data_IF_484350834627
#
_entry.id   IF_484350834627
#
_cell.length_a   1.000
_cell.length_b   1.000
_cell.length_c   1.000
_cell.angle_alpha   90.00
_cell.angle_beta   90.00
_cell.angle_gamma   90.00
#
_symmetry.space_group_name_H-M   'P 1'
#
loop_
_entity.id
_entity.type
_entity.pdbx_description
1 polymer ?
#
# COMPACT_ATOMS: atom_id res chain seq x y z
N UNK A 1 -10.39 -37.29 -1.50
CA UNK A 1 -8.90 -37.60 -0.79
C UNK A 1 -9.39 -36.67 0.51
N UNK A 2 -8.07 -37.00 1.46
CA UNK A 2 -8.12 -36.00 2.72
C UNK A 2 -7.10 -35.33 2.73
N UNK A 3 -7.64 -33.73 2.28
CA UNK A 3 -6.31 -33.02 2.30
C UNK A 3 -5.73 -32.74 4.11
N UNK A 4 -6.34 -33.32 4.57
CA UNK A 4 -6.14 -32.87 5.73
C UNK A 4 -6.11 -34.56 6.73
N UNK A 5 -5.38 -34.75 7.72
CA UNK A 5 -5.03 -35.95 8.63
C UNK A 5 -6.21 -36.06 9.97
N UNK A 6 -6.37 -34.63 10.14
CA UNK A 6 -7.52 -34.05 11.31
C UNK A 6 -8.22 -33.17 10.33
N UNK A 7 -9.42 -32.84 10.99
CA UNK A 7 -9.98 -31.64 10.78
C UNK A 7 -9.29 -30.70 11.49
N UNK A 8 -8.95 -29.53 10.91
CA UNK A 8 -8.54 -28.62 11.21
C UNK A 8 -9.38 -27.38 10.92
N UNK A 9 -9.26 -26.18 11.74
CA UNK A 9 -10.26 -24.78 11.59
C UNK A 9 -9.15 -24.19 12.25
N UNK A 10 -8.67 -22.65 10.65
CA UNK A 10 -8.04 -21.42 11.40
C UNK A 10 -9.50 -20.23 11.22
N UNK A 11 -9.45 -19.82 12.70
CA UNK A 11 -10.39 -18.38 12.60
C UNK A 11 -9.16 -17.20 12.60
N UNK A 12 -9.51 -16.18 11.52
CA UNK A 12 -9.34 -14.99 11.75
C UNK A 12 -10.17 -14.05 11.92
N UNK A 13 -10.02 -13.28 13.47
CA UNK A 13 -11.47 -12.43 13.53
C UNK A 13 -10.87 -11.15 12.96
N UNK A 14 -11.32 -10.69 12.02
CA UNK A 14 -11.23 -9.22 11.65
C UNK A 14 -11.52 -8.12 12.74
N UNK A 15 -10.71 -7.58 13.22
CA UNK A 15 -10.97 -6.34 14.38
C UNK A 15 -10.61 -5.24 13.33
N UNK A 16 -12.24 -4.98 12.66
CA UNK A 16 -12.60 -3.55 11.70
C UNK A 16 -12.83 -2.52 12.95
N UNK A 17 -11.49 -2.18 13.15
CA UNK A 17 -11.01 -0.86 14.07
C UNK A 17 -10.61 0.61 13.65
N UNK A 18 -11.40 1.75 13.50
CA UNK A 18 -10.98 3.09 12.73
C UNK A 18 -9.08 3.08 13.62
N UNK A 19 -8.61 3.76 12.63
CA UNK A 19 -6.83 3.66 12.66
C UNK A 19 -6.71 4.72 12.16
N UNK A 20 -6.18 5.35 13.01
CA UNK A 20 -5.39 7.06 12.30
C UNK A 20 -3.58 7.13 12.54
N UNK A 21 -3.42 8.22 11.78
CA UNK A 21 -1.85 7.67 11.01
C UNK A 21 -1.23 8.48 12.94
N UNK A 22 -2.24 9.32 13.41
CA UNK A 22 -1.97 9.88 15.27
C UNK A 22 -1.19 8.47 16.14
N UNK A 23 -2.33 7.58 15.89
CA UNK A 23 -2.59 6.45 16.97
C UNK A 23 -0.86 5.82 16.61
N UNK A 24 -0.83 5.68 15.18
CA UNK A 24 0.50 5.20 14.63
C UNK A 24 2.08 5.39 15.35
N UNK A 25 1.63 7.01 15.57
CA UNK A 25 2.71 7.98 15.90
C UNK A 25 2.67 7.63 17.10
N UNK A 26 1.92 7.68 18.23
CA UNK A 26 1.72 7.41 19.71
C UNK A 26 2.31 6.19 20.37
N UNK A 27 1.65 5.16 19.23
CA UNK A 27 2.17 3.63 19.09
C UNK A 27 3.59 3.50 18.87
N UNK A 28 4.31 4.62 18.30
CA UNK A 28 5.65 4.65 18.27
C UNK A 28 5.86 3.63 16.78
N UNK A 29 4.99 3.48 15.89
CA UNK A 29 5.15 2.95 14.45
C UNK A 29 5.61 3.79 13.08
N UNK A 30 5.83 4.93 13.88
CA UNK A 30 6.41 5.56 12.87
C UNK A 30 6.86 7.18 13.66
N UNK A 31 7.84 8.11 13.39
CA UNK A 31 8.04 9.38 13.94
C UNK A 31 6.82 10.12 13.48
N UNK A 32 6.63 11.57 14.13
CA UNK A 32 5.90 12.18 14.05
C UNK A 32 6.23 13.11 12.20
N UNK A 33 7.29 13.13 11.88
CA UNK A 33 7.44 13.36 10.37
C UNK A 33 7.66 12.58 9.70
N UNK A 34 7.77 11.27 9.46
CA UNK A 34 6.89 10.16 8.91
C UNK A 34 5.54 10.19 8.59
N UNK A 35 5.01 10.49 9.76
CA UNK A 35 3.64 10.64 9.65
C UNK A 35 3.07 11.51 8.77
N UNK A 36 3.87 13.46 9.30
CA UNK A 36 3.44 14.45 8.35
C UNK A 36 3.54 14.03 7.00
N UNK A 37 4.46 13.48 6.65
CA UNK A 37 4.92 13.17 5.35
C UNK A 37 4.14 12.13 4.62
N UNK A 38 3.26 10.98 5.42
CA UNK A 38 2.66 10.31 4.87
C UNK A 38 0.92 11.13 4.72
N UNK A 39 0.67 11.68 5.56
CA UNK A 39 -0.41 12.43 5.45
C UNK A 39 -0.32 13.73 4.67
N UNK A 40 0.52 13.84 3.64
CA UNK A 40 0.73 15.04 2.66
C UNK A 40 0.92 14.31 1.45
N UNK A 41 1.41 13.36 1.48
CA UNK A 41 1.64 12.08 0.28
C UNK A 41 0.05 11.94 -0.07
N UNK A 42 -0.63 11.39 0.69
CA UNK A 42 -2.26 11.42 0.76
C UNK A 42 -2.66 12.08 0.05
N UNK A 43 -2.80 13.39 0.51
CA UNK A 43 -3.42 14.77 -0.03
C UNK A 43 -2.79 14.79 -1.44
N UNK A 44 -1.72 15.24 -1.12
CA UNK A 44 -1.41 15.59 -3.04
C UNK A 44 -1.67 13.69 -3.78
N UNK A 45 -2.27 13.43 -3.50
CA UNK A 45 -2.98 12.22 -4.40
C UNK A 45 -1.51 11.24 -4.77
N UNK A 46 -0.60 10.70 -4.31
CA UNK A 46 0.29 10.38 -4.61
C UNK A 46 -0.06 8.79 -4.22
N UNK A 47 0.61 7.94 -5.62
CA UNK A 47 0.23 6.66 -5.68
C UNK A 47 1.06 6.00 -4.97
N UNK A 48 0.85 5.19 -3.59
CA UNK A 48 1.45 4.43 -2.47
C UNK A 48 1.00 2.78 -2.30
N UNK A 49 2.32 2.40 -2.45
CA UNK A 49 2.23 0.44 -2.25
C UNK A 49 2.80 0.86 -0.88
N UNK A 50 2.57 -0.18 0.01
CA UNK A 50 2.38 -0.20 1.38
C UNK A 50 2.95 -2.28 0.96
N UNK A 51 4.23 -2.55 1.63
CA UNK A 51 5.05 -3.47 2.13
C UNK A 51 5.48 -3.90 2.91
N UNK A 52 5.32 -5.39 2.96
CA UNK A 52 6.07 -5.86 3.99
C UNK A 52 5.19 -7.12 4.15
N UNK A 53 6.16 -8.11 4.90
CA UNK A 53 5.84 -9.53 5.04
C UNK A 53 4.53 -9.85 5.70
N UNK A 54 3.81 -11.01 5.90
CA UNK A 54 2.52 -11.36 6.63
C UNK A 54 2.45 -10.83 7.73
N UNK A 55 1.66 -10.42 8.26
CA UNK A 55 1.14 -9.41 9.83
C UNK A 55 2.22 -8.60 10.17
N UNK A 56 2.81 -7.84 9.24
CA UNK A 56 3.81 -6.50 9.36
C UNK A 56 2.65 -5.22 9.62
N UNK A 57 1.32 -5.55 9.01
CA UNK A 57 0.67 -3.99 9.73
C UNK A 57 0.13 -3.86 8.36
N UNK A 58 0.44 -3.86 7.29
CA UNK A 58 0.08 -3.55 5.77
C UNK A 58 -1.30 -3.24 5.94
N UNK A 59 -2.37 -3.52 5.99
CA UNK A 59 -3.63 -3.38 5.98
C UNK A 59 -3.99 -2.10 6.85
N UNK A 60 -3.60 -2.54 8.50
CA UNK A 60 -3.41 -1.58 9.50
C UNK A 60 -2.88 0.41 8.78
N UNK A 61 -1.84 -0.09 8.40
CA UNK A 61 -1.06 1.23 7.73
C UNK A 61 -2.17 1.43 6.19
N UNK A 62 -2.69 0.29 5.64
CA UNK A 62 -3.67 0.98 4.40
C UNK A 62 -4.85 1.95 5.43
N UNK A 63 -5.59 1.42 5.90
CA UNK A 63 -6.55 1.66 6.65
C UNK A 63 -6.42 3.49 7.05
N UNK A 64 -4.54 3.49 8.09
CA UNK A 64 -4.21 4.75 8.01
C UNK A 64 -4.29 5.61 7.66
N UNK A 65 -3.89 5.66 6.39
CA UNK A 65 -3.72 6.44 5.64
C UNK A 65 -4.77 6.54 4.58
N UNK A 66 -5.89 5.92 4.29
CA UNK A 66 -6.88 5.63 3.65
C UNK A 66 -8.27 6.46 4.67
N UNK A 67 -7.55 6.87 5.66
CA UNK A 67 -8.40 7.71 6.53
C UNK A 67 -7.97 9.17 6.76
N UNK A 68 -6.84 9.43 6.10
CA UNK A 68 -6.58 10.62 5.79
C UNK A 68 -7.63 11.52 4.43
N UNK A 69 -7.74 10.69 3.54
CA UNK A 69 -8.73 11.05 1.88
C UNK A 69 -9.94 12.04 2.58
N UNK A 70 -10.16 12.92 1.83
CA UNK A 70 -11.48 14.05 2.46
C UNK A 70 -12.60 12.56 1.87
N UNK A 71 -13.40 13.11 2.79
CA UNK A 71 -14.80 12.65 3.06
C UNK A 71 -15.44 12.87 1.50
N UNK A 72 -15.36 14.11 1.00
CA UNK A 72 -16.04 14.38 -0.73
C UNK A 72 -15.20 13.55 -1.40
N UNK A 73 -14.41 12.50 -1.67
CA UNK A 73 -13.92 11.72 -2.98
C UNK A 73 -14.34 10.55 -2.54
N UNK A 74 -14.56 10.38 -3.59
CA UNK A 74 -15.48 8.57 -4.28
C UNK A 74 -14.91 7.65 -4.57
N UNK A 75 -14.53 6.76 -3.79
CA UNK A 75 -13.46 5.43 -2.66
C UNK A 75 -14.00 4.49 -3.27
N UNK A 76 -13.46 3.34 -3.98
CA UNK A 76 -13.45 1.93 -4.68
C UNK A 76 -12.85 1.25 -3.61
N UNK A 77 -13.15 -0.25 -3.09
CA UNK A 77 -11.88 -0.76 -3.00
C UNK A 77 -12.06 -1.88 -3.38
N UNK A 78 -11.04 -2.52 -3.90
CA UNK A 78 -11.06 -3.78 -4.32
C UNK A 78 -10.30 -4.83 -3.17
N UNK A 79 -10.69 -6.26 -2.90
CA UNK A 79 -10.43 -6.87 -2.01
C UNK A 79 -10.51 -8.05 -2.35
N UNK A 80 -9.40 -9.31 -1.80
CA UNK A 80 -10.44 -10.69 -1.94
C UNK A 80 -10.88 -11.19 -0.86
N UNK A 81 -11.25 -10.71 0.28
CA UNK A 81 -11.89 -10.66 1.50
C UNK A 81 -11.59 -9.31 2.03
N UNK A 82 -13.12 -8.93 2.36
CA UNK A 82 -13.09 -7.27 2.86
C UNK A 82 -12.62 -7.07 4.38
N UNK A 83 -11.46 -6.90 4.26
CA UNK A 83 -10.70 -6.54 5.62
C UNK A 83 -10.32 -4.82 5.64
N UNK A 84 -10.48 -4.10 4.79
CA UNK A 84 -10.22 -2.66 4.94
C UNK A 84 -11.20 -1.87 5.53
N UNK A 85 -12.37 -2.09 5.05
CA UNK A 85 -13.37 -2.03 5.95
C UNK A 85 -13.78 -0.25 6.09
N UNK A 86 -13.36 0.41 4.72
CA UNK A 86 -13.38 1.74 4.95
C UNK A 86 -15.60 1.77 4.69
N UNK A 87 -16.01 1.41 4.20
CA UNK A 87 -17.41 1.21 4.08
C UNK A 87 -18.09 1.30 5.39
N UNK A 88 -17.80 1.03 6.59
CA UNK A 88 -18.20 0.49 8.08
C UNK A 88 -18.31 1.83 8.72
N UNK A 89 -17.68 2.99 7.91
CA UNK A 89 -17.60 4.65 8.67
C UNK A 89 -18.17 5.53 8.10
N UNK A 90 -19.55 5.72 7.49
CA UNK A 90 -20.36 6.41 6.57
C UNK A 90 -20.10 8.26 6.82
N UNK A 91 -19.34 8.44 8.46
CA UNK A 91 -19.24 9.43 8.83
C UNK A 91 -17.66 10.32 8.19
N UNK A 92 -16.99 8.87 8.16
CA UNK A 92 -15.29 9.60 7.36
C UNK A 92 -15.45 9.09 5.79
N UNK A 93 -16.31 8.15 5.34
CA UNK A 93 -16.38 7.79 3.90
C UNK A 93 -17.72 7.78 3.39
N UNK A 94 -18.39 9.27 3.22
CA UNK A 94 -20.14 8.37 3.00
C UNK A 94 -19.55 8.04 1.28
N UNK A 95 -18.75 7.98 0.37
CA UNK A 95 -18.84 7.59 -1.11
C UNK A 95 -17.79 6.54 -0.83
N UNK A 96 -18.15 5.44 -0.28
CA UNK A 96 -17.33 4.07 -0.67
C UNK A 96 -18.32 3.22 -1.17
N UNK A 97 -17.64 2.27 -1.70
CA UNK A 97 -18.10 0.74 -2.83
C UNK A 97 -17.07 -0.17 -2.30
N UNK A 98 -17.08 -0.83 -1.86
CA UNK A 98 -16.42 -2.49 -1.80
C UNK A 98 -16.75 -3.51 -2.59
N UNK A 99 -15.64 -3.80 -3.38
CA UNK A 99 -16.08 -4.94 -3.84
C UNK A 99 -14.85 -6.23 -3.33
N UNK A 100 -15.69 -7.41 -3.44
CA UNK A 100 -14.98 -9.09 -2.65
C UNK A 100 -14.52 -9.72 -4.07
N UNK A 101 -13.35 -10.12 -4.37
CA UNK A 101 -13.37 -11.08 -5.21
C UNK A 101 -14.16 -12.67 -5.11
N UNK A 102 -14.89 -12.67 -6.03
CA UNK A 102 -15.61 -14.10 -6.33
C UNK A 102 -15.02 -15.30 -6.90
N UNK A 103 -15.07 -16.03 -5.74
CA UNK A 103 -14.64 -17.66 -6.06
C UNK A 103 -15.19 -18.48 -6.81
N UNK A 104 -14.70 -18.80 -7.86
CA UNK A 104 -16.21 -19.99 -8.80
C UNK A 104 -16.47 -21.22 -7.81
N UNK A 105 -17.14 -21.50 -8.45
CA UNK A 105 -18.02 -22.63 -7.92
C UNK A 105 -17.21 -24.19 -8.01
N UNK A 106 -17.68 -25.18 -7.65
CA UNK A 106 -16.68 -26.50 -8.14
C UNK A 106 -16.74 -26.70 -9.61
N UNK A 107 -17.18 -25.99 -10.51
CA UNK A 107 -16.93 -26.16 -11.92
C UNK A 107 -16.45 -24.97 -12.33
N UNK A 108 -15.78 -24.16 -11.35
CA UNK A 108 -15.08 -22.76 -12.10
C UNK A 108 -16.25 -21.76 -12.67
N UNK A 109 -17.35 -22.22 -12.37
CA UNK A 109 -18.04 -20.70 -12.57
C UNK A 109 -18.81 -19.86 -11.53
N UNK A 110 -18.75 -18.30 -12.64
CA UNK A 110 -18.99 -17.32 -11.41
C UNK A 110 -18.00 -16.82 -10.90
N UNK A 111 -16.38 -17.20 -11.60
CA UNK A 111 -15.54 -16.45 -10.63
C UNK A 111 -15.37 -15.02 -11.31
N UNK A 112 -15.00 -14.35 -10.35
CA UNK A 112 -15.00 -12.62 -10.61
C UNK A 112 -13.53 -12.11 -10.26
N UNK A 113 -12.35 -12.42 -10.93
CA UNK A 113 -11.44 -12.05 -10.15
C UNK A 113 -10.89 -10.22 -9.98
N UNK A 114 -9.72 -10.45 -9.09
CA UNK A 114 -9.54 -8.72 -8.50
C UNK A 114 -8.70 -8.04 -9.93
N UNK A 115 -8.40 -8.33 -10.51
CA UNK A 115 -8.18 -7.76 -11.79
C UNK A 115 -9.37 -7.44 -13.19
N UNK A 116 -10.17 -8.05 -12.53
CA UNK A 116 -11.73 -7.67 -13.59
C UNK A 116 -12.49 -6.91 -12.68
N UNK A 117 -12.30 -7.04 -11.63
CA UNK A 117 -12.79 -5.78 -10.36
C UNK A 117 -12.22 -4.54 -10.89
N UNK A 118 -10.64 -4.50 -10.35
CA UNK A 118 -9.81 -3.16 -10.87
C UNK A 118 -10.50 -2.19 -12.18
N UNK A 119 -10.33 -3.47 -13.10
CA UNK A 119 -11.07 -3.02 -14.47
C UNK A 119 -12.53 -2.45 -14.44
N UNK A 120 -13.29 -2.81 -13.77
CA UNK A 120 -14.96 -2.63 -13.59
C UNK A 120 -15.06 -1.22 -12.72
N UNK A 121 -14.36 -1.19 -12.14
CA UNK A 121 -14.01 0.16 -10.75
C UNK A 121 -13.76 1.14 -11.46
N UNK A 122 -13.14 1.28 -12.70
CA UNK A 122 -12.75 2.77 -13.17
C UNK A 122 -13.71 3.34 -14.34
N UNK A 123 -14.81 2.52 -14.65
CA UNK A 123 -16.08 3.25 -15.03
C UNK A 123 -16.92 3.09 -14.27
N UNK A 124 -16.69 3.52 -12.53
CA UNK A 124 -17.48 3.94 -11.87
C UNK A 124 -17.00 5.52 -11.41
N UNK A 125 -16.42 6.22 -11.98
CA UNK A 125 -15.60 7.24 -11.26
C UNK A 125 -15.49 7.86 -10.21
N UNK A 126 -14.69 6.61 -10.12
CA UNK A 126 -13.82 7.02 -8.50
C UNK A 126 -12.83 7.72 -8.96
N UNK A 127 -12.60 8.53 -7.37
CA UNK A 127 -11.81 9.65 -7.17
C UNK A 127 -10.46 8.69 -6.83
N UNK A 128 -10.36 7.56 -5.86
CA UNK A 128 -9.13 6.83 -6.23
C UNK A 128 -9.12 5.24 -6.04
N UNK A 129 -8.59 4.39 -5.86
CA UNK A 129 -8.85 2.83 -6.42
C UNK A 129 -7.59 2.42 -4.90
N UNK A 130 -8.38 1.71 -4.50
CA UNK A 130 -7.57 0.97 -3.03
C UNK A 130 -7.96 -0.62 -3.18
N UNK A 131 -6.46 -1.27 -3.66
CA UNK A 131 -6.65 -2.60 -3.32
C UNK A 131 -5.80 -2.99 -2.13
N UNK A 132 -6.72 -3.79 -1.86
CA UNK A 132 -6.47 -4.39 0.06
C UNK A 132 -4.92 -4.56 -0.22
N UNK A 133 -4.57 -5.94 -1.14
CA UNK A 133 -3.74 -7.03 -1.75
C UNK A 133 -3.15 -7.30 -2.98
N UNK A 134 -2.07 -6.93 -3.34
CA UNK A 134 -1.66 -7.94 -4.53
C UNK A 134 -1.01 -8.40 -4.69
N UNK A 135 -1.43 -10.03 -5.38
CA UNK A 135 -0.83 -11.29 -5.46
C UNK A 135 -0.69 -12.06 -6.45
N UNK A 136 -1.20 -10.85 -7.54
CA UNK A 136 -1.13 -11.72 -8.77
C UNK A 136 -1.38 -10.72 -9.87
N UNK A 137 -2.21 -11.14 -10.52
CA UNK A 137 -2.24 -10.57 -12.46
C UNK A 137 -3.23 -9.14 -12.49
N UNK A 138 -3.88 -8.71 -11.05
CA UNK A 138 -4.47 -7.82 -11.07
C UNK A 138 -3.51 -6.61 -10.85
N UNK A 139 -1.86 -6.79 -10.35
CA UNK A 139 -0.73 -5.94 -10.55
C UNK A 139 -0.92 -4.80 -12.12
N UNK A 140 -0.83 -5.55 -13.07
CA UNK A 140 -0.63 -4.90 -14.36
C UNK A 140 -1.88 -3.77 -14.37
N UNK A 141 -3.11 -4.28 -14.31
CA UNK A 141 -4.42 -3.27 -14.13
C UNK A 141 -4.66 -2.36 -13.32
N UNK A 142 -3.98 -2.30 -12.10
CA UNK A 142 -4.00 -1.47 -10.70
C UNK A 142 -2.73 -0.62 -11.46
N UNK A 143 -1.75 -0.57 -12.03
CA UNK A 143 -0.90 -0.07 -12.42
C UNK A 143 -1.30 1.03 -13.18
N UNK A 144 -1.82 0.44 -14.44
CA UNK A 144 -2.48 1.28 -15.35
C UNK A 144 -3.43 1.92 -14.97
N UNK A 145 -4.69 1.78 -13.33
CA UNK A 145 -5.44 2.49 -12.97
C UNK A 145 -4.43 3.67 -12.23
N UNK A 146 -3.58 3.60 -11.82
CA UNK A 146 -2.63 4.41 -11.12
C UNK A 146 -2.47 5.75 -12.48
N UNK A 147 -2.08 4.89 -13.52
CA UNK A 147 -1.28 5.79 -14.63
C UNK A 147 -2.13 6.82 -15.25
N UNK A 148 -3.40 6.54 -15.17
CA UNK A 148 -4.58 6.90 -16.19
C UNK A 148 -5.18 7.83 -15.24
N UNK A 149 -5.28 8.57 -14.00
CA UNK A 149 -5.61 9.86 -13.76
C UNK A 149 -6.41 9.39 -12.24
N UNK A 150 -6.38 8.30 -11.71
CA UNK A 150 -6.85 8.01 -10.72
C UNK A 150 -5.75 7.64 -9.81
N UNK A 151 -4.93 9.05 -9.82
CA UNK A 151 -3.73 9.42 -8.62
C UNK A 151 -4.40 9.43 -6.99
N UNK A 152 -3.58 9.12 -6.22
CA UNK A 152 -3.77 9.16 -4.86
C UNK A 152 -4.30 7.67 -4.45
N UNK A 153 -4.11 6.19 -5.60
CA UNK A 153 -4.47 5.05 -5.52
C UNK A 153 -3.41 4.42 -4.27
N UNK A 154 -3.81 3.45 -3.17
CA UNK A 154 -3.56 2.69 -2.21
C UNK A 154 -3.89 1.29 -2.47
N UNK A 155 -2.12 0.60 -2.07
CA UNK A 155 -2.25 -0.72 -2.27
C UNK A 155 -1.51 -1.54 -1.09
N UNK A 156 -1.31 -2.50 -1.15
CA UNK A 156 -0.34 -3.54 -0.49
C UNK A 156 0.62 -4.82 -1.22
N UNK A 157 1.27 -5.11 -0.64
CA UNK A 157 2.24 -6.14 -1.41
C UNK A 157 2.92 -6.82 -0.30
N UNK A 158 3.26 -8.21 -0.82
CA UNK A 158 4.27 -8.53 0.33
C UNK A 158 5.43 -8.60 -0.42
N UNK A 159 6.77 -7.99 0.27
CA UNK A 159 8.25 -7.84 0.04
C UNK A 159 8.99 -7.99 1.13
N UNK A 160 10.22 -8.19 1.19
CA UNK A 160 11.66 -8.35 2.24
C UNK A 160 12.12 -7.24 2.17
N UNK A 161 11.60 -6.01 1.75
CA UNK A 161 12.30 -4.64 1.70
C UNK A 161 11.43 -3.57 0.30
N UNK A 162 11.87 -2.49 0.67
CA UNK A 162 10.98 -1.34 -0.41
C UNK A 162 11.63 -1.71 -1.81
N UNK A 163 12.65 -1.77 -1.79
CA UNK A 163 13.76 -2.09 -2.87
C UNK A 163 12.86 -2.99 -3.56
N UNK A 164 12.66 -4.55 -2.90
CA UNK A 164 12.16 -6.06 -3.21
C UNK A 164 10.98 -6.07 -4.25
N UNK A 165 10.11 -4.42 -3.71
CA UNK A 165 9.03 -4.58 -4.41
C UNK A 165 8.76 -4.42 -5.57
N UNK A 166 9.51 -4.09 -6.48
CA UNK A 166 9.95 -3.79 -7.71
C UNK A 166 10.03 -5.05 -8.77
N UNK A 167 10.83 -5.89 -8.23
CA UNK A 167 11.43 -7.29 -8.40
C UNK A 167 9.99 -8.19 -8.33
N UNK A 168 9.01 -7.77 -7.10
CA UNK A 168 8.05 -8.82 -6.73
C UNK A 168 6.99 -8.22 -8.08
N UNK A 169 6.45 -6.95 -8.25
CA UNK A 169 5.77 -6.48 -9.56
C UNK A 169 6.10 -6.91 -10.52
N UNK A 170 7.57 -7.05 -11.11
CA UNK A 170 7.78 -7.65 -11.99
C UNK A 170 7.45 -9.27 -12.17
N UNK A 171 7.91 -9.83 -11.17
CA UNK A 171 7.39 -11.25 -11.16
C UNK A 171 5.72 -11.37 -11.77
N UNK A 172 5.35 -10.56 -10.75
CA UNK A 172 3.69 -10.83 -10.96
C UNK A 172 3.10 -10.23 -12.79
N UNK A 173 3.97 -9.57 -13.30
CA UNK A 173 3.62 -9.02 -14.34
C UNK A 173 3.64 -9.45 -15.47
N UNK A 174 5.15 -10.39 -15.26
CA UNK A 174 5.36 -11.77 -16.11
C UNK A 174 4.40 -12.64 -15.92
N UNK A 175 4.30 -13.05 -14.71
CA UNK A 175 2.76 -13.89 -14.96
C UNK A 175 1.49 -13.80 -15.37
N UNK A 176 0.80 -12.78 -14.82
CA UNK A 176 -0.31 -12.17 -15.75
C UNK A 176 -0.37 -12.56 -17.02
N UNK A 177 -1.79 -12.47 -17.24
CA UNK A 177 -2.37 -12.77 -18.19
C UNK A 177 -1.72 -12.08 -19.26
N UNK A 178 -1.32 -10.56 -19.11
CA UNK A 178 -0.58 -10.22 -20.32
C UNK A 178 0.67 -10.13 -20.60
N UNK A 179 1.19 -10.92 -19.62
CA UNK A 179 2.63 -11.27 -19.72
C UNK A 179 3.76 -10.34 -20.29
N UNK A 180 3.49 -8.99 -19.49
CA UNK A 180 4.53 -7.76 -19.62
C UNK A 180 6.17 -8.29 -19.46
N UNK A 181 6.91 -8.06 -20.64
CA UNK A 181 8.50 -8.14 -20.85
C UNK A 181 8.37 -6.80 -19.10
N UNK A 182 10.31 -7.57 -18.85
CA UNK A 182 10.58 -6.47 -17.68
C UNK A 182 10.83 -4.74 -17.74
N UNK A 183 11.37 -4.63 -19.59
CA UNK A 183 11.44 -3.42 -19.62
C UNK A 183 9.92 -2.36 -19.60
N UNK A 184 8.64 -3.20 -20.26
CA UNK A 184 7.49 -2.59 -20.22
C UNK A 184 7.05 -2.54 -18.53
N UNK A 185 7.44 -3.30 -18.11
CA UNK A 185 6.74 -3.25 -16.70
C UNK A 185 7.71 -1.86 -15.91
N UNK A 186 8.55 -1.89 -16.07
CA UNK A 186 9.76 -0.86 -14.66
C UNK A 186 9.23 0.16 -15.92
N UNK A 187 8.63 0.68 -16.77
CA UNK A 187 8.19 1.90 -17.18
C UNK A 187 6.60 2.04 -16.63
N UNK A 188 5.56 1.40 -16.80
CA UNK A 188 5.18 1.13 -16.09
C UNK A 188 4.79 1.43 -14.74
N UNK A 189 5.77 0.67 -13.73
CA UNK A 189 6.09 1.21 -12.39
C UNK A 189 6.40 2.88 -12.24
N UNK A 190 7.16 3.09 -13.03
CA UNK A 190 7.59 4.66 -12.95
C UNK A 190 6.81 5.29 -13.48
N UNK A 191 5.35 5.16 -13.92
CA UNK A 191 4.74 6.17 -14.84
C UNK A 191 3.55 6.18 -13.76
N UNK A 192 3.82 5.10 -12.55
CA UNK A 192 2.48 4.95 -11.96
C UNK A 192 2.51 4.78 -9.70
N UNK A 193 4.02 4.56 -10.07
CA UNK A 193 3.68 4.58 -8.58
C UNK A 193 4.88 5.68 -8.01
N UNK A 194 4.57 6.27 -7.01
CA UNK A 194 4.96 7.50 -5.93
C UNK A 194 6.03 7.57 -5.24
N UNK A 195 5.56 6.23 -4.00
CA UNK A 195 5.93 5.65 -2.74
C UNK A 195 5.61 4.49 -3.00
N UNK A 196 6.95 3.68 -2.07
CA UNK A 196 6.97 2.39 -1.63
C UNK A 196 6.89 2.73 0.07
N UNK A 197 6.45 2.38 0.88
CA UNK A 197 6.53 2.23 2.43
C UNK A 197 6.07 1.10 2.74
N UNK A 198 7.65 1.12 3.78
CA UNK A 198 8.01 -0.41 3.95
C UNK A 198 7.54 -0.66 5.13
N UNK A 199 6.94 -1.72 5.88
CA UNK A 199 6.42 -1.54 7.46
C UNK A 199 7.09 -3.22 7.68
N UNK A 200 7.94 -2.86 8.88
CA UNK A 200 8.28 -4.29 9.83
C UNK A 200 7.95 -4.92 10.73
N UNK A 201 7.64 -5.95 11.24
CA UNK A 201 7.36 -6.76 11.98
C UNK A 201 8.90 -6.81 13.06
N UNK A 202 8.68 -6.72 14.00
CA UNK A 202 9.96 -7.35 15.01
C UNK A 202 9.32 -7.74 16.40
N UNK A 203 10.34 -8.72 16.43
CA UNK A 203 10.14 -9.83 17.44
C UNK A 203 11.49 -9.60 18.69
N UNK A 204 11.04 -8.53 19.54
CA UNK A 204 12.26 -7.80 20.84
C UNK A 204 11.99 -9.62 21.63
N UNK A 205 13.43 -10.34 21.76
CA UNK A 205 13.72 -11.33 22.39
C UNK A 205 13.84 -10.65 23.75
N UNK A 206 14.73 -9.31 23.67
CA UNK A 206 15.05 -8.87 24.85
C UNK A 206 14.27 -8.64 25.73
N UNK A 207 12.83 -8.15 25.61
CA UNK A 207 11.68 -7.53 26.27
C UNK A 207 10.83 -8.97 26.68
N UNK A 208 10.66 -9.77 26.32
CA UNK A 208 9.77 -10.77 27.06
C UNK A 208 8.88 -11.46 25.31
N UNK A 209 9.43 -10.95 24.24
CA UNK A 209 8.87 -11.22 23.39
C UNK A 209 7.63 -10.70 22.50
N UNK A 210 7.65 -9.08 22.84
CA UNK A 210 6.89 -7.99 22.62
C UNK A 210 6.87 -7.97 21.13
N UNK A 211 5.75 -8.13 20.30
CA UNK A 211 5.91 -7.70 19.03
C UNK A 211 5.66 -6.72 18.44
N UNK A 212 6.38 -5.57 17.80
CA UNK A 212 6.08 -4.53 17.71
C UNK A 212 6.34 -4.38 16.28
N UNK A 213 5.50 -2.99 15.21
CA UNK A 213 5.36 -3.15 14.02
C UNK A 213 6.10 -1.75 13.77
N UNK A 214 7.09 -1.08 12.88
CA UNK A 214 7.51 0.31 12.65
C UNK A 214 7.71 0.14 10.82
N UNK A 215 6.91 1.28 10.55
CA UNK A 215 7.93 1.84 9.30
C UNK A 215 9.19 2.18 9.29
N UNK A 216 9.56 1.16 8.30
CA UNK A 216 11.14 0.73 8.33
C UNK A 216 12.11 1.96 7.38
N UNK A 217 11.10 2.13 6.56
CA UNK A 217 11.76 2.53 5.63
C UNK A 217 10.59 3.12 4.46
N UNK A 218 10.92 4.32 3.67
CA UNK A 218 10.16 5.05 2.28
C UNK A 218 11.44 5.28 1.39
N UNK A 219 10.57 5.06 -0.02
CA UNK A 219 10.87 4.87 -0.80
C UNK A 219 10.13 5.91 -1.97
N UNK A 220 10.82 6.97 -2.49
CA UNK A 220 10.57 7.70 -3.61
C UNK A 220 11.09 7.01 -5.12
N UNK A 221 9.34 6.74 -6.19
CA UNK A 221 10.23 6.55 -7.14
C UNK A 221 10.41 7.85 -8.05
N UNK A 222 11.71 7.51 -8.79
CA UNK A 222 11.87 9.08 -9.43
C UNK A 222 12.14 8.49 -11.21
N UNK A 223 12.01 7.53 -11.59
CA UNK A 223 12.10 7.22 -12.79
C UNK A 223 12.27 5.60 -13.38
N UNK A 224 12.64 5.70 -14.49
CA UNK A 224 13.26 4.20 -15.19
C UNK A 224 14.80 4.86 -15.80
N UNK A 225 15.39 3.50 -16.06
CA UNK A 225 16.87 3.30 -17.17
C UNK A 225 17.06 1.93 -17.12
N UNK A 226 16.52 1.53 -17.76
CA UNK A 226 16.12 -0.24 -17.78
C UNK A 226 15.94 -1.12 -16.27
N UNK A 227 15.53 -0.04 -15.60
CA UNK A 227 15.44 -0.33 -14.03
C UNK A 227 14.38 0.47 -13.73
N UNK A 228 14.02 0.54 -12.54
CA UNK A 228 12.87 1.78 -11.68
C UNK A 228 14.41 2.11 -10.54
N UNK A 229 13.91 3.58 -11.23
CA UNK A 229 15.25 4.56 -10.27
C UNK A 229 14.05 4.93 -8.89
N UNK A 230 15.19 4.70 -7.95
CA UNK A 230 13.95 5.32 -6.75
C UNK A 230 15.23 5.54 -5.96
N UNK A 231 14.81 6.67 -5.08
CA UNK A 231 15.57 7.30 -3.36
C UNK A 231 15.18 6.47 -2.25
N UNK A 232 15.80 6.22 -1.58
CA UNK A 232 15.24 5.90 -0.20
C UNK A 232 15.39 7.21 0.61
N UNK A 233 14.44 8.09 0.76
CA UNK A 233 13.93 9.15 1.25
C UNK A 233 13.88 8.76 2.88
N UNK A 234 13.24 8.06 3.39
CA UNK A 234 13.49 7.79 4.61
C UNK A 234 14.20 6.42 4.34
N UNK A 235 14.98 6.14 5.71
CA UNK A 235 15.91 4.66 5.95
C UNK A 235 15.68 4.80 7.42
N UNK A 236 16.09 3.50 7.78
CA UNK A 236 15.89 3.15 8.96
C UNK A 236 16.79 3.66 10.18
N UNK A 237 16.83 4.24 11.01
CA UNK A 237 17.64 4.51 11.94
C UNK A 237 18.51 3.34 12.66
N UNK A 238 19.61 3.57 13.88
CA UNK A 238 19.88 2.83 14.86
C UNK A 238 18.46 1.86 15.49
N UNK A 239 17.51 2.60 15.66
CA UNK A 239 16.55 1.56 16.13
C UNK A 239 15.71 0.93 15.06
N UNK A 240 16.45 1.11 13.41
CA UNK A 240 15.18 0.60 12.90
C UNK A 240 13.86 1.22 12.16
N UNK A 241 13.83 2.24 12.91
CA UNK A 241 12.51 3.08 12.57
C UNK A 241 13.40 3.84 11.05
N UNK A 242 11.98 4.51 10.17
CA UNK A 242 12.34 5.34 9.22
C UNK A 242 12.88 6.94 9.53
N UNK A 243 13.71 7.22 9.27
CA UNK A 243 14.21 8.75 9.72
C UNK A 243 14.67 9.62 8.43
N UNK A 244 14.37 10.18 8.20
CA UNK A 244 15.19 11.39 7.28
C UNK A 244 16.16 10.93 6.59
N UNK A 245 16.56 10.85 4.94
CA UNK A 245 17.61 10.12 4.89
C UNK A 245 17.77 10.87 3.62
N UNK A 246 17.31 11.10 2.35
CA UNK A 246 17.61 11.62 0.98
C UNK A 246 16.86 12.81 1.00
N UNK A 247 16.72 13.71 -0.04
CA UNK A 247 16.14 14.85 -0.66
C UNK A 247 15.17 13.66 -1.18
N UNK A 248 13.96 14.60 -1.20
CA UNK A 248 12.16 14.64 -1.55
C UNK A 248 12.30 15.04 -2.78
N UNK A 249 12.13 14.09 -3.93
CA UNK A 249 11.92 14.93 -5.51
C UNK A 249 10.76 15.66 -5.62
N UNK A 250 9.82 15.25 -5.21
CA UNK A 250 8.41 15.96 -4.94
C UNK A 250 8.39 16.84 -3.60
N UNK A 251 9.16 17.18 -3.23
CA UNK A 251 8.83 18.28 -2.00
C UNK A 251 7.97 19.04 -2.12
N UNK A 252 8.13 19.68 -3.00
CA UNK A 252 7.18 20.83 -3.66
C UNK A 252 5.64 20.78 -3.54
N UNK A 253 5.38 19.83 -3.89
CA UNK A 253 4.10 18.65 -3.85
C UNK A 253 3.72 18.66 -2.52
N UNK A 254 4.57 18.59 -1.58
CA UNK A 254 4.11 17.84 -0.11
C UNK A 254 4.12 19.44 0.61
N UNK A 255 5.14 19.46 0.55
CA UNK A 255 4.63 21.26 0.92
C UNK A 255 2.91 22.48 0.79
N UNK A 256 2.68 21.99 -0.13
CA UNK A 256 1.44 22.72 -1.03
C UNK A 256 0.48 22.19 -0.14
N UNK A 257 0.78 20.55 0.82
CA UNK A 257 -0.49 19.96 1.17
C UNK A 257 0.13 19.98 2.92
N UNK A 258 1.23 20.60 3.54
CA UNK A 258 1.43 20.90 4.61
C UNK A 258 2.68 20.21 5.27
N UNK A 259 3.28 19.57 4.24
CA UNK A 259 4.29 18.94 5.06
C UNK A 259 5.50 19.82 5.51
N UNK A 260 6.13 19.73 5.99
CA UNK A 260 7.23 21.02 6.23
C UNK A 260 8.39 19.81 7.11
N UNK A 261 9.19 19.61 5.80
CA UNK A 261 10.60 18.57 6.27
C UNK A 261 11.51 18.84 7.80
N UNK A 262 11.10 18.32 8.47
CA UNK A 262 12.45 18.88 9.81
C UNK A 262 13.45 18.67 9.60
N UNK A 263 14.41 20.30 9.58
CA UNK A 263 15.35 20.59 9.43
C UNK A 263 16.34 19.74 10.25
N UNK A 264 16.72 18.53 10.26
CA UNK A 264 18.16 17.94 10.95
C UNK A 264 18.99 18.61 9.84
N UNK A 265 19.74 20.04 10.32
CA UNK A 265 20.99 20.34 9.86
C UNK A 265 21.58 19.64 8.66
N UNK A 266 22.01 20.56 7.61
CA UNK A 266 22.79 20.10 6.56
C UNK A 266 22.05 20.06 5.56
N UNK A 267 20.56 20.60 4.76
CA UNK A 267 20.91 20.71 3.59
C UNK A 267 19.88 21.79 3.23
N UNK A 268 20.89 23.00 2.40
CA UNK A 268 20.72 24.14 2.39
C UNK A 268 21.30 24.66 0.94
#
# INVERSE_FOLDING_TARGET
MNVCARPSISVRKARLGRVFLDELIENGTMSADVGEFLKAAVKARKNIMIAGATNAGKTTMLRALANVIPASERIITVERALEVGLGEYEDLHPNVVSFEERLGNSEGLGHVSMAKLVRRSLRMNPSRVIVGEVLGDEIVTMLNAMSQGNDGSLSTIHANSSLEVFNRIGTYAIQSKERLPLEATTMLIAGALDFVVFVRKRNDHATGGTQTRVVESIREVVGHDGQVLSNEVFAPDPDGRAAAHSPIGCVGDLEDHGYRPMVHGRWA
#
